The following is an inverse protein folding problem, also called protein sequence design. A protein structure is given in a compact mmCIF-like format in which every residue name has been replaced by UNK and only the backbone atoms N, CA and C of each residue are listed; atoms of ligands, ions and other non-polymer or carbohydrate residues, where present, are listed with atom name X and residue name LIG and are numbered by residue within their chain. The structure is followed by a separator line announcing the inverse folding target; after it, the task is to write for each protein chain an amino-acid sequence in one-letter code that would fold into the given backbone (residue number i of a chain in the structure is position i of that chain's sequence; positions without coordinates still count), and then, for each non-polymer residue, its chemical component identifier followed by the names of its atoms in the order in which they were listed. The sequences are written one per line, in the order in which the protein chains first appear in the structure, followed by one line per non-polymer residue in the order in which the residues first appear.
data_IF_120139914969
#
_entry.id   IF_120139914969
#
_cell.length_a   1.000
_cell.length_b   1.000
_cell.length_c   1.000
_cell.angle_alpha   90.00
_cell.angle_beta   90.00
_cell.angle_gamma   90.00
#
_symmetry.space_group_name_H-M   'P 1'
#
loop_
_entity.id
_entity.type
_entity.pdbx_description
1 polymer ?
#
# COMPACT_ATOMS: atom_id res chain seq x y z
N UNK A 1 44.26 -26.38 -34.51
CA UNK A 1 43.93 -26.59 -33.30
C UNK A 1 43.43 -25.18 -32.54
N UNK A 2 42.54 -24.38 -33.22
CA UNK A 2 41.97 -23.06 -32.47
C UNK A 2 41.37 -23.42 -31.29
N UNK A 3 41.83 -23.12 -30.29
CA UNK A 3 41.06 -22.68 -29.09
C UNK A 3 40.48 -21.30 -29.01
N UNK A 4 39.15 -21.04 -29.32
CA UNK A 4 38.26 -19.93 -28.95
C UNK A 4 37.73 -19.76 -27.66
N UNK A 5 39.07 -19.44 -26.66
CA UNK A 5 38.35 -18.15 -25.18
C UNK A 5 37.32 -17.44 -25.53
N UNK A 6 36.07 -17.95 -25.60
CA UNK A 6 35.12 -16.91 -25.44
C UNK A 6 34.82 -16.66 -24.01
N UNK A 7 35.67 -15.03 -23.66
CA UNK A 7 35.20 -14.80 -22.33
C UNK A 7 34.30 -14.03 -22.17
N UNK A 8 33.24 -14.19 -21.72
CA UNK A 8 31.74 -14.01 -20.98
C UNK A 8 31.89 -12.85 -20.42
N UNK A 9 31.77 -11.82 -20.81
CA UNK A 9 31.88 -10.64 -19.95
C UNK A 9 30.45 -10.77 -19.44
N UNK A 10 30.67 -10.97 -18.17
CA UNK A 10 29.63 -10.61 -17.13
C UNK A 10 29.03 -8.84 -17.36
N UNK A 11 27.72 -8.61 -17.57
CA UNK A 11 27.56 -7.36 -17.77
C UNK A 11 27.98 -6.75 -16.66
N UNK A 12 28.78 -5.74 -16.82
CA UNK A 12 29.03 -4.96 -15.32
C UNK A 12 27.02 -4.92 -14.72
N UNK A 13 27.68 -5.16 -13.52
CA UNK A 13 26.50 -5.17 -12.18
C UNK A 13 26.85 -3.73 -12.19
N UNK A 14 25.48 -3.17 -12.92
CA UNK A 14 25.08 -1.66 -12.72
C UNK A 14 25.02 -1.45 -10.74
N UNK A 15 26.34 -0.84 -10.25
CA UNK A 15 26.87 -0.25 -9.31
C UNK A 15 26.03 1.20 -9.39
N UNK A 16 24.62 1.42 -9.28
CA UNK A 16 23.99 2.87 -9.26
C UNK A 16 24.78 3.32 -8.41
N UNK A 17 25.62 4.58 -8.91
CA UNK A 17 26.53 5.85 -8.48
C UNK A 17 25.12 6.59 -7.59
N UNK A 18 24.99 6.37 -6.06
CA UNK A 18 23.96 7.00 -5.24
C UNK A 18 24.89 8.71 -5.11
N UNK A 19 25.98 8.84 -5.60
CA UNK A 19 26.43 10.40 -5.27
C UNK A 19 26.43 11.23 -6.91
N UNK A 20 25.60 10.50 -7.61
CA UNK A 20 25.52 11.07 -9.27
C UNK A 20 24.40 12.44 -8.85
N UNK A 21 24.34 13.23 -9.42
CA UNK A 21 22.99 14.01 -9.08
C UNK A 21 21.88 13.56 -9.65
N UNK A 22 21.02 13.49 -8.98
CA UNK A 22 19.59 12.87 -9.01
C UNK A 22 18.54 14.53 -9.13
N UNK A 23 17.08 14.55 -9.98
CA UNK A 23 16.05 15.16 -9.78
C UNK A 23 15.12 14.23 -8.54
N UNK A 24 15.28 14.53 -7.59
CA UNK A 24 14.49 14.07 -6.46
C UNK A 24 13.03 14.86 -5.80
N UNK A 25 12.00 13.89 -6.01
CA UNK A 25 10.41 14.23 -5.60
C UNK A 25 10.16 13.70 -4.63
N UNK A 26 9.51 14.27 -3.39
CA UNK A 26 9.37 14.05 -2.19
C UNK A 26 7.68 13.11 -2.23
N UNK A 27 7.48 11.85 -1.66
CA UNK A 27 6.16 11.44 -1.53
C UNK A 27 6.14 11.33 -0.05
N UNK A 28 4.30 11.94 0.59
CA UNK A 28 4.06 10.92 2.11
C UNK A 28 2.62 11.19 2.20
N UNK A 29 2.05 10.54 2.67
CA UNK A 29 0.49 10.43 3.35
C UNK A 29 0.54 10.76 4.71
N UNK A 30 -0.58 11.99 5.18
CA UNK A 30 -0.76 12.45 6.68
C UNK A 30 -2.04 11.90 7.09
N UNK A 31 -2.42 11.37 7.80
CA UNK A 31 -3.41 11.39 8.46
C UNK A 31 -4.62 12.25 8.81
N UNK A 32 -6.07 12.47 9.04
CA UNK A 32 -7.01 13.63 8.76
C UNK A 32 -7.44 13.65 10.37
N UNK A 33 -6.44 13.77 11.99
CA UNK A 33 -7.09 14.55 12.74
C UNK A 33 -6.70 15.73 12.89
N UNK A 34 -7.83 16.19 13.13
CA UNK A 34 -7.77 17.66 12.81
C UNK A 34 -6.72 18.25 13.67
N UNK A 35 -6.29 18.69 14.15
CA UNK A 35 -5.07 19.22 15.33
C UNK A 35 -3.81 18.70 15.33
N UNK A 36 -3.88 17.18 15.69
CA UNK A 36 -2.71 16.83 15.10
C UNK A 36 -2.16 16.46 13.25
N UNK A 37 -2.97 16.50 12.53
CA UNK A 37 -2.93 17.28 11.12
C UNK A 37 -1.99 18.16 10.96
N UNK A 38 -1.78 19.66 11.73
CA UNK A 38 -1.10 20.29 10.92
C UNK A 38 0.62 20.22 11.67
N UNK A 39 0.63 19.79 12.74
CA UNK A 39 2.12 19.07 13.17
C UNK A 39 2.33 18.38 12.56
N UNK A 40 1.60 16.79 12.41
CA UNK A 40 1.95 16.17 11.49
C UNK A 40 2.89 16.56 10.18
N UNK A 41 1.68 17.24 9.33
CA UNK A 41 2.41 18.09 8.07
C UNK A 41 3.86 18.52 8.29
N UNK A 42 3.89 19.33 9.47
CA UNK A 42 4.81 20.56 9.55
C UNK A 42 6.40 19.41 9.82
N UNK A 43 5.70 18.15 10.07
CA UNK A 43 6.77 17.04 10.89
C UNK A 43 7.51 16.82 9.48
N UNK A 44 6.65 16.32 8.42
CA UNK A 44 6.55 15.56 7.31
C UNK A 44 7.76 16.45 7.05
N UNK A 45 7.31 18.08 6.64
CA UNK A 45 7.61 18.88 5.70
C UNK A 45 9.63 19.12 6.51
N UNK A 46 9.65 18.97 7.39
CA UNK A 46 10.88 19.57 8.29
C UNK A 46 11.53 18.43 7.89
N UNK A 47 11.29 16.58 7.85
CA UNK A 47 11.73 16.06 7.57
C UNK A 47 12.21 15.62 6.18
N UNK A 48 11.52 16.20 5.32
CA UNK A 48 11.88 15.93 3.40
C UNK A 48 13.32 17.17 3.48
N UNK A 49 13.15 18.52 4.20
CA UNK A 49 13.70 19.66 4.32
C UNK A 49 15.45 19.02 4.55
N UNK A 50 15.28 17.86 6.10
CA UNK A 50 16.67 17.19 6.72
C UNK A 50 17.11 15.90 5.58
N UNK A 51 16.22 15.45 5.05
CA UNK A 51 16.63 14.60 3.85
C UNK A 51 16.89 15.33 3.34
N UNK A 52 16.69 16.29 2.55
CA UNK A 52 17.33 17.22 1.16
C UNK A 52 18.85 17.92 1.80
N UNK A 53 19.12 18.17 2.92
CA UNK A 53 20.61 18.15 3.17
C UNK A 53 21.19 17.28 3.42
N UNK A 54 21.04 16.00 3.86
CA UNK A 54 22.04 14.83 4.27
C UNK A 54 22.26 14.77 2.65
N UNK A 55 21.84 14.96 1.83
CA UNK A 55 21.47 14.34 0.46
C UNK A 55 21.83 15.57 -0.53
N UNK A 56 23.05 16.32 -0.49
CA UNK A 56 23.49 17.58 -1.65
C UNK A 56 23.49 17.35 -3.03
N UNK A 57 23.83 16.25 -3.01
CA UNK A 57 23.32 15.81 -4.99
C UNK A 57 22.15 15.43 -5.43
N UNK A 58 21.03 15.74 -4.69
CA UNK A 58 19.54 15.73 -5.02
C UNK A 58 19.08 17.26 -5.30
N UNK A 59 18.55 17.63 -6.61
CA UNK A 59 17.73 18.55 -6.92
C UNK A 59 16.20 18.06 -6.22
N UNK A 60 15.58 18.79 -5.65
CA UNK A 60 14.45 18.69 -4.92
C UNK A 60 13.49 19.06 -5.98
N UNK A 61 12.45 18.23 -6.69
CA UNK A 61 11.66 19.68 -7.53
C UNK A 61 10.40 19.86 -6.92
N UNK A 62 9.91 18.35 -6.34
CA UNK A 62 8.51 18.94 -6.17
C UNK A 62 8.25 17.61 -4.59
N UNK A 63 6.75 18.02 -4.31
CA UNK A 63 6.66 17.52 -2.55
C UNK A 63 5.15 17.05 -2.95
N UNK A 64 5.12 15.98 -3.29
CA UNK A 64 3.70 14.99 -3.52
C UNK A 64 3.14 14.34 -2.09
N UNK A 65 1.74 15.46 -1.56
CA UNK A 65 1.24 15.02 -0.43
C UNK A 65 -0.37 14.90 -0.58
N UNK A 66 -0.47 13.15 0.00
CA UNK A 66 -1.69 13.21 0.05
C UNK A 66 -2.69 12.87 1.25
N UNK A 67 -3.42 14.35 1.59
CA UNK A 67 -4.10 14.55 3.06
C UNK A 67 -5.20 14.13 3.35
N UNK A 68 -5.28 13.47 4.03
CA UNK A 68 -7.48 13.15 5.19
C UNK A 68 -7.63 12.10 4.22
N UNK A 69 -7.12 11.11 4.36
CA UNK A 69 -7.78 9.96 3.09
C UNK A 69 -7.78 8.96 4.32
N UNK A 70 -9.36 8.90 4.90
CA UNK A 70 -10.07 7.63 5.64
C UNK A 70 -10.29 6.84 4.92
N UNK A 71 -10.34 5.34 5.55
CA UNK A 71 -10.22 4.18 4.72
C UNK A 71 -11.59 4.39 4.06
N UNK A 72 -12.63 4.54 3.82
CA UNK A 72 -13.70 4.62 2.99
C UNK A 72 -13.59 5.53 1.60
N UNK A 73 -12.48 6.33 1.50
CA UNK A 73 -11.81 7.25 0.68
C UNK A 73 -10.87 7.28 -0.18
N UNK A 74 -10.05 6.02 0.46
CA UNK A 74 -8.75 5.60 -0.17
C UNK A 74 -8.30 5.07 -1.49
N UNK A 75 -9.58 5.22 -2.25
CA UNK A 75 -9.60 5.15 -3.56
C UNK A 75 -9.27 6.26 -4.71
N UNK A 76 -9.07 7.15 -3.64
CA UNK A 76 -8.46 9.22 -4.24
C UNK A 76 -7.17 9.57 -3.76
N UNK A 77 -6.01 9.12 -4.20
CA UNK A 77 -5.15 9.58 -3.88
C UNK A 77 -4.18 10.18 -5.07
N UNK A 78 -4.70 11.69 -4.87
CA UNK A 78 -4.47 12.40 -6.43
C UNK A 78 -3.09 13.07 -6.02
N UNK A 79 -2.28 13.20 -5.34
CA UNK A 79 -0.95 13.75 -5.48
C UNK A 79 -0.24 12.25 -5.83
N UNK A 80 -0.53 11.28 -5.42
CA UNK A 80 0.20 9.56 -5.50
C UNK A 80 0.00 9.26 -7.63
N UNK A 81 -1.10 9.81 -7.54
CA UNK A 81 -1.39 9.44 -8.89
C UNK A 81 -1.10 10.46 -10.18
N UNK A 82 -1.03 11.84 -9.65
CA UNK A 82 -0.14 12.87 -10.34
C UNK A 82 1.29 12.32 -10.49
N UNK A 83 1.98 11.98 -9.21
CA UNK A 83 2.96 11.81 -9.30
C UNK A 83 3.64 10.19 -10.21
N UNK A 84 3.21 9.59 -10.45
CA UNK A 84 2.98 7.89 -11.11
C UNK A 84 3.23 8.92 -12.64
N UNK A 85 2.12 9.84 -13.09
CA UNK A 85 1.66 10.44 -14.41
C UNK A 85 3.39 11.40 -14.61
N UNK A 86 3.49 12.10 -13.69
CA UNK A 86 4.89 12.78 -14.08
C UNK A 86 5.79 11.83 -13.92
N UNK A 87 5.92 11.04 -13.11
CA UNK A 87 7.18 10.06 -13.77
C UNK A 87 7.25 9.16 -15.17
N UNK A 88 6.08 9.05 -15.67
CA UNK A 88 5.74 8.59 -16.78
C UNK A 88 6.32 9.76 -17.86
N UNK A 89 6.62 10.96 -17.67
CA UNK A 89 7.20 12.10 -18.46
C UNK A 89 8.65 12.10 -18.32
N UNK A 90 8.91 11.79 -16.88
CA UNK A 90 10.42 11.77 -17.02
C UNK A 90 11.05 12.98 -16.25
N UNK A 91 10.03 13.40 -15.62
CA UNK A 91 10.45 14.77 -15.31
C UNK A 91 11.15 15.03 -13.70
N UNK A 92 11.79 13.56 -13.63
CA UNK A 92 12.52 13.45 -12.14
C UNK A 92 12.93 11.47 -12.03
N UNK A 93 13.97 11.16 -11.63
CA UNK A 93 14.43 9.80 -11.36
C UNK A 93 14.26 9.53 -10.46
N UNK A 94 14.00 10.32 -9.40
CA UNK A 94 14.15 9.75 -7.60
C UNK A 94 12.81 10.26 -6.72
N UNK A 95 12.14 9.16 -6.30
CA UNK A 95 10.89 9.37 -5.33
C UNK A 95 11.61 8.86 -3.84
N UNK A 96 11.92 9.52 -2.73
CA UNK A 96 11.80 9.63 -1.38
C UNK A 96 10.69 9.99 -0.64
N UNK A 97 10.60 8.78 0.09
CA UNK A 97 8.78 8.25 0.46
C UNK A 97 9.69 7.57 2.36
N UNK A 98 8.80 7.81 3.13
CA UNK A 98 9.41 7.57 4.74
C UNK A 98 9.67 5.60 4.71
N UNK A 99 8.14 5.20 4.75
CA UNK A 99 8.46 3.53 4.56
C UNK A 99 7.71 2.68 3.93
N UNK A 100 7.88 1.75 3.63
CA UNK A 100 6.79 0.88 1.92
C UNK A 100 5.98 0.43 2.37
N UNK A 101 5.54 0.48 3.97
CA UNK A 101 3.85 0.53 4.00
C UNK A 101 3.06 2.05 3.85
N UNK A 102 3.54 3.00 3.67
CA UNK A 102 3.09 4.23 3.30
C UNK A 102 2.82 4.57 1.67
N UNK A 103 4.08 3.72 0.91
CA UNK A 103 3.75 4.26 -0.18
C UNK A 103 2.28 3.78 -1.40
N UNK A 104 1.95 2.62 -0.92
CA UNK A 104 1.27 1.83 -1.63
C UNK A 104 -0.18 1.62 -0.21
N UNK A 105 -1.43 1.04 -1.54
CA UNK A 105 -2.03 0.23 -0.31
C UNK A 105 -1.88 -1.05 0.61
N UNK A 106 -0.92 -1.78 0.54
CA UNK A 106 -0.29 -2.63 0.90
C UNK A 106 1.12 -3.02 0.31
N UNK A 107 2.01 -3.67 0.56
CA UNK A 107 3.13 -4.10 0.65
C UNK A 107 3.65 -5.14 -1.00
N UNK A 108 2.59 -5.52 -1.39
CA UNK A 108 2.20 -6.26 -2.62
C UNK A 108 1.85 -5.47 -4.21
N UNK A 109 1.14 -3.92 -3.51
CA UNK A 109 1.14 -2.75 -4.51
C UNK A 109 2.04 -2.25 -4.62
N UNK A 110 2.81 -2.13 -3.21
CA UNK A 110 4.30 -1.54 -3.44
C UNK A 110 5.30 -2.05 -4.39
N UNK A 111 5.29 -3.44 -4.12
CA UNK A 111 6.09 -4.13 -5.14
C UNK A 111 5.68 -3.86 -6.46
N UNK A 112 4.77 -4.00 -7.02
CA UNK A 112 4.11 -3.80 -8.40
C UNK A 112 4.62 -2.20 -8.95
N UNK A 113 4.03 -1.17 -7.90
CA UNK A 113 4.29 0.24 -8.54
C UNK A 113 5.92 0.51 -8.80
N UNK A 114 6.84 -0.33 -7.68
CA UNK A 114 8.23 0.01 -7.91
C UNK A 114 8.55 -0.20 -9.54
N UNK A 115 8.13 -1.45 -9.45
CA UNK A 115 8.51 -2.23 -10.85
C UNK A 115 8.39 -1.86 -12.03
N UNK A 116 6.91 -0.68 -12.01
CA UNK A 116 6.42 -0.08 -12.85
C UNK A 116 7.11 1.57 -13.22
N UNK A 117 7.61 1.80 -12.16
CA UNK A 117 8.42 3.13 -12.16
C UNK A 117 9.92 2.67 -12.55
N UNK A 118 10.27 1.83 -12.11
CA UNK A 118 11.49 1.53 -12.56
C UNK A 118 11.51 1.22 -14.07
N UNK A 119 10.91 0.54 -14.39
CA UNK A 119 10.05 0.39 -16.11
C UNK A 119 10.51 2.30 -16.92
N UNK A 120 9.99 3.21 -15.99
CA UNK A 120 10.12 4.68 -17.03
C UNK A 120 11.47 5.03 -16.11
N UNK A 121 12.56 4.37 -15.59
CA UNK A 121 13.55 4.81 -14.94
C UNK A 121 13.95 5.52 -13.67
N UNK A 122 12.81 5.50 -13.13
CA UNK A 122 12.42 6.17 -11.95
C UNK A 122 12.77 5.16 -10.43
N UNK A 123 13.70 5.67 -9.69
CA UNK A 123 13.75 4.99 -8.20
C UNK A 123 12.89 4.84 -7.39
N UNK A 124 12.89 4.65 -6.56
CA UNK A 124 12.37 4.79 -5.50
C UNK A 124 13.03 3.99 -3.88
N UNK A 125 13.26 5.56 -3.16
CA UNK A 125 14.26 5.31 -2.07
C UNK A 125 12.93 4.93 -0.60
N UNK A 126 12.89 4.09 0.19
CA UNK A 126 12.28 4.06 1.50
C UNK A 126 13.15 4.19 2.40
N UNK A 127 13.25 5.56 2.99
CA UNK A 127 14.39 5.98 4.41
C UNK A 127 14.49 5.53 5.21
N UNK A 128 13.42 5.04 5.82
CA UNK A 128 13.46 4.35 7.31
C UNK A 128 13.40 2.92 7.24
N UNK A 129 13.12 2.19 5.63
CA UNK A 129 13.59 0.62 5.74
C UNK A 129 14.67 0.72 5.32
N UNK A 130 15.41 1.52 4.50
CA UNK A 130 16.45 1.61 3.97
C UNK A 130 16.29 0.57 2.91
N UNK A 131 15.93 0.80 1.80
CA UNK A 131 15.61 0.17 0.35
C UNK A 131 15.77 1.48 -0.47
N UNK A 132 16.30 0.81 -1.71
CA UNK A 132 16.62 1.21 -3.16
C UNK A 132 16.13 0.12 -4.00
N UNK A 133 15.11 0.59 -5.36
CA UNK A 133 14.31 -0.02 -5.92
C UNK A 133 14.95 -0.38 -6.86
N UNK A 134 16.09 0.21 -6.74
CA UNK A 134 17.19 0.06 -8.56
C UNK A 134 17.96 -1.32 -8.21
N UNK A 135 18.26 -1.45 -6.61
CA UNK A 135 19.41 -2.25 -6.42
C UNK A 135 18.72 -3.98 -6.39
N UNK A 136 18.99 -4.57 -6.50
CA UNK A 136 18.78 -5.93 -6.65
C UNK A 136 18.32 -6.57 -5.34
N UNK A 137 19.10 -6.43 -3.90
CA UNK A 137 18.94 -6.37 -3.02
C UNK A 137 17.42 -5.96 -2.07
N UNK A 138 17.55 -4.36 -2.84
CA UNK A 138 16.10 -3.47 -2.58
C UNK A 138 14.77 -4.60 -3.30
N UNK A 139 15.11 -4.60 -4.79
CA UNK A 139 13.67 -5.71 -4.86
C UNK A 139 13.45 -6.81 -4.35
N UNK A 140 14.66 -7.62 -3.87
CA UNK A 140 14.51 -9.06 -3.14
C UNK A 140 13.99 -8.73 -1.73
N UNK A 141 14.11 -7.79 -1.07
CA UNK A 141 13.67 -6.97 0.25
C UNK A 141 12.44 -6.48 0.11
N UNK A 142 11.93 -6.31 -0.97
CA UNK A 142 10.45 -6.03 -1.12
C UNK A 142 9.76 -6.84 -1.15
N UNK A 143 10.53 -8.03 -2.27
CA UNK A 143 9.35 -9.43 -2.58
C UNK A 143 9.29 -10.20 -1.56
N UNK A 144 10.33 -10.25 -0.25
CA UNK A 144 10.44 -10.67 0.89
C UNK A 144 9.25 -10.59 1.74
N UNK A 145 8.99 -8.73 1.52
CA UNK A 145 7.92 -8.85 2.87
C UNK A 145 6.74 -8.19 2.37
N UNK A 146 6.38 -8.39 0.86
CA UNK A 146 5.15 -8.59 0.22
C UNK A 146 4.58 -10.06 0.04
N UNK A 147 5.56 -11.23 0.09
CA UNK A 147 5.17 -12.34 0.90
C UNK A 147 5.23 -12.79 1.99
N UNK A 148 5.92 -12.26 2.67
CA UNK A 148 5.11 -12.41 4.36
C UNK A 148 3.56 -11.64 4.57
N UNK A 149 3.44 -10.30 4.26
CA UNK A 149 2.19 -9.62 4.59
C UNK A 149 0.86 -10.18 3.85
N UNK A 150 1.16 -10.91 2.53
CA UNK A 150 0.46 -11.66 2.29
C UNK A 150 0.06 -12.95 2.86
N UNK A 151 0.73 -13.72 3.01
CA UNK A 151 1.00 -15.09 3.89
C UNK A 151 0.04 -14.15 5.56
N UNK A 152 0.56 -13.37 5.89
CA UNK A 152 -0.38 -12.97 7.34
C UNK A 152 -1.44 -12.80 7.01
N UNK A 153 -2.40 -12.12 5.62
CA UNK A 153 -3.43 -11.75 5.52
C UNK A 153 -4.13 -13.23 5.38
N UNK A 154 -3.76 -13.83 4.73
CA UNK A 154 -4.19 -15.20 4.45
C UNK A 154 -4.60 -15.98 5.56
N UNK A 155 -3.46 -15.99 6.48
CA UNK A 155 -3.57 -16.59 8.13
C UNK A 155 -4.52 -15.66 9.23
N UNK A 156 -4.40 -14.40 8.63
CA UNK A 156 -5.60 -14.00 9.44
C UNK A 156 -7.24 -13.78 8.67
N UNK A 157 -7.70 -14.25 7.87
CA UNK A 157 -8.72 -15.01 7.23
C UNK A 157 -8.91 -15.91 7.51
N UNK A 158 -8.22 -17.36 7.63
CA UNK A 158 -7.83 -18.51 7.63
C UNK A 158 -8.50 -18.54 9.56
N UNK A 159 -8.37 -17.71 10.37
CA UNK A 159 -8.69 -17.78 11.78
C UNK A 159 -9.73 -17.08 12.02
N UNK A 160 -10.22 -16.54 11.09
CA UNK A 160 -11.74 -15.50 11.38
C UNK A 160 -12.11 -16.57 10.82
N UNK A 161 -12.35 -17.31 9.76
CA UNK A 161 -13.22 -18.28 9.29
C UNK A 161 -13.67 -19.03 10.24
N UNK A 162 -12.05 -19.39 10.78
CA UNK A 162 -12.48 -20.56 11.41
C UNK A 162 -13.23 -20.32 12.60
N UNK A 163 -12.70 -19.20 13.17
CA UNK A 163 -13.82 -18.48 14.78
C UNK A 163 -15.15 -18.41 14.48
N UNK A 164 -15.91 -18.11 12.87
CA UNK A 164 -17.02 -17.74 12.66
C UNK A 164 -17.75 -19.19 12.04
N UNK A 165 -16.77 -19.90 12.22
CA UNK A 165 -17.50 -21.36 12.14
C UNK A 165 -17.87 -22.14 13.22
N UNK A 166 -16.81 -21.70 14.27
CA UNK A 166 -17.20 -22.30 15.77
C UNK A 166 -18.34 -21.52 16.37
N UNK A 167 -19.04 -20.66 16.13
CA UNK A 167 -19.51 -19.34 16.90
C UNK A 167 -20.66 -19.82 16.20
N UNK A 168 -20.87 -20.05 14.77
CA UNK A 168 -22.22 -20.96 14.43
C UNK A 168 -22.61 -21.79 14.76
N UNK A 169 -21.82 -22.73 14.64
CA UNK A 169 -21.82 -24.66 15.11
C UNK A 169 -22.40 -24.27 16.86
N UNK A 170 -22.19 -23.20 17.16
CA UNK A 170 -22.51 -23.39 18.83
C UNK A 170 -23.50 -22.01 18.62
N UNK A 171 -24.27 -21.55 18.04
CA UNK A 171 -25.58 -21.05 17.69
C UNK A 171 -25.21 -20.16 17.50
N UNK A 172 -24.10 -18.76 18.53
CA UNK A 172 -23.94 -17.85 18.28
C UNK A 172 -24.18 -16.94 16.83
N UNK A 173 -25.41 -16.26 16.84
CA UNK A 173 -25.86 -15.36 16.02
C UNK A 173 -24.62 -14.47 15.43
N UNK A 174 -23.96 -14.28 13.97
CA UNK A 174 -23.36 -13.33 13.70
C UNK A 174 -23.98 -12.17 13.02
N UNK A 175 -22.88 -11.38 13.37
CA UNK A 175 -23.67 -10.01 12.48
C UNK A 175 -24.78 -9.13 13.51
N UNK A 176 -24.20 -7.95 12.77
CA UNK A 176 -25.72 -6.66 13.11
C UNK A 176 -26.69 -6.44 12.28
N UNK A 177 -27.14 -7.08 11.35
CA UNK A 177 -27.64 -7.14 10.35
C UNK A 177 -29.13 -7.86 11.04
N UNK A 178 -30.33 -6.58 10.73
CA UNK A 178 -31.72 -7.20 11.02
C UNK A 178 -32.00 -7.76 9.55
N UNK A 179 -32.00 -8.97 9.74
CA UNK A 179 -32.82 -9.54 8.69
C UNK A 179 -34.70 -9.90 8.64
N UNK A 180 -35.06 -9.23 7.47
CA UNK A 180 -36.19 -9.00 6.98
C UNK A 180 -37.07 -10.12 7.64
N UNK A 181 -37.96 -10.26 8.30
CA UNK A 181 -39.20 -11.13 8.80
C UNK A 181 -38.49 -11.86 10.43
N UNK A 182 -37.40 -11.07 10.70
CA UNK A 182 -36.90 -11.63 12.04
C UNK A 182 -37.00 -10.41 13.13
N UNK A 183 -36.74 -10.36 14.16
CA UNK A 183 -36.04 -9.85 15.35
C UNK A 183 -35.48 -10.55 16.11
N UNK A 184 -34.31 -9.43 16.38
CA UNK A 184 -33.45 -10.11 17.65
C UNK A 184 -33.45 -9.79 18.82
N UNK A 185 -34.11 -10.85 19.61
CA UNK A 185 -34.66 -10.92 20.90
C UNK A 185 -33.41 -12.22 21.99
N UNK A 186 -33.00 -11.62 23.08
CA UNK A 186 -31.77 -12.48 23.56
C UNK A 186 -30.53 -13.02 22.91
N UNK A 187 -29.98 -12.88 21.64
CA UNK A 187 -29.12 -13.22 21.16
C UNK A 187 -29.62 -14.39 20.11
N UNK A 188 -31.02 -14.38 20.02
CA UNK A 188 -31.70 -15.54 19.12
C UNK A 188 -32.81 -14.86 17.84
N UNK A 189 -33.02 -15.39 16.89
CA UNK A 189 -34.24 -14.46 15.67
C UNK A 189 -35.64 -15.29 16.19
N UNK A 190 -36.40 -14.40 16.81
CA UNK A 190 -37.58 -14.70 16.53
C UNK A 190 -38.42 -13.94 15.47
N UNK A 191 -39.58 -14.67 15.02
CA UNK A 191 -40.32 -14.22 13.84
C UNK A 191 -41.13 -12.85 13.49
N UNK A 192 -40.96 -11.77 13.27
CA UNK A 192 -41.65 -10.84 13.06
C UNK A 192 -42.69 -10.76 12.43
N UNK A 193 -43.99 -10.99 12.47
CA UNK A 193 -45.15 -11.95 12.13
C UNK A 193 -45.52 -10.55 10.89
N UNK A 194 -45.39 -9.21 11.33
CA UNK A 194 -45.70 -7.97 10.07
C UNK A 194 -44.78 -8.09 9.30
N UNK A 195 -43.91 -8.55 9.24
CA UNK A 195 -42.62 -9.14 7.91
C UNK A 195 -42.44 -9.94 7.50
N UNK A 196 -43.02 -10.67 7.80
CA UNK A 196 -43.40 -12.35 7.66
C UNK A 196 -43.84 -12.50 6.42
N UNK A 197 -45.07 -11.96 6.67
CA UNK A 197 -45.73 -11.82 5.39
C UNK A 197 -45.52 -11.44 3.71
N UNK A 198 -44.20 -10.22 4.60
CA UNK A 198 -43.72 -9.87 2.87
C UNK A 198 -42.65 -10.68 2.66
N UNK A 199 -42.09 -11.42 3.19
CA UNK A 199 -41.22 -12.52 3.27
C UNK A 199 -41.32 -13.55 1.97
N UNK A 200 -42.99 -14.08 2.98
CA UNK A 200 -44.07 -15.07 2.09
C UNK A 200 -43.96 -14.50 1.02
N UNK A 201 -44.52 -13.93 0.58
CA UNK A 201 -44.67 -13.03 -0.36
C UNK A 201 -43.69 -13.23 -1.25
N UNK A 202 -42.50 -12.41 -1.84
CA UNK A 202 -41.14 -12.45 -1.90
C UNK A 202 -40.57 -13.89 -2.28
N UNK A 203 -41.08 -15.26 -1.35
CA UNK A 203 -40.64 -16.36 -2.01
C UNK A 203 -41.86 -17.07 -2.90
N UNK A 204 -42.82 -16.39 -2.59
CA UNK A 204 -43.62 -17.34 -3.79
C UNK A 204 -43.68 -16.82 -5.04
N UNK A 205 -42.62 -15.63 -5.56
CA UNK A 205 -42.69 -15.59 -6.88
C UNK A 205 -41.37 -15.54 -7.35
N UNK A 206 -39.97 -16.68 -6.43
CA UNK A 206 -38.96 -17.40 -7.05
C UNK A 206 -39.25 -18.84 -7.18
#
# INVERSE_FOLDING_TARGET
MYQTNTVFKIPNTFVLDRNRERKAVFYGRVSTEHEAQLAALENHMQWYEDQAKYHPNWTVLDKYIDEGITGTQAKKRPAFMKMIEDAKQGDFDLIVTREVCRFARNTVDTLVMTRELKNFGVEVYFVEDNIWTMDGDGELRLTIMATLAQEESRKISERVRAGQKISRDNGVLYGSCNIIGYDRVNGTYVINEDQAETVRMISSFI
#
